data_IF_791066726668
#
_entry.id   IF_791066726668
#
_cell.length_a   1.000
_cell.length_b   1.000
_cell.length_c   1.000
_cell.angle_alpha   90.00
_cell.angle_beta   90.00
_cell.angle_gamma   90.00
#
_symmetry.space_group_name_H-M   'P 1'
#
loop_
_entity.id
_entity.type
_entity.pdbx_description
1 polymer ?
#
# COMPACT_ATOMS: atom_id res chain seq x y z
N UNK A 1 16.63 16.44 15.08
CA UNK A 1 17.40 15.29 16.27
C UNK A 1 17.36 14.35 15.23
N UNK A 2 16.31 13.87 13.88
CA UNK A 2 16.75 12.82 13.12
C UNK A 2 17.89 13.57 11.28
N UNK A 3 17.85 14.77 11.79
CA UNK A 3 19.13 15.19 11.01
C UNK A 3 19.71 14.59 10.59
N UNK A 4 20.31 14.26 11.23
CA UNK A 4 21.75 13.70 11.68
C UNK A 4 22.65 12.34 11.57
N UNK A 5 21.00 11.36 11.24
CA UNK A 5 21.48 9.61 10.88
C UNK A 5 21.85 9.39 9.84
N UNK A 6 22.84 8.82 9.50
CA UNK A 6 23.45 8.24 7.87
C UNK A 6 22.49 6.92 7.51
N UNK A 7 22.33 6.32 6.38
CA UNK A 7 21.73 5.04 6.18
C UNK A 7 22.35 4.27 6.93
N UNK A 8 23.80 4.10 7.62
CA UNK A 8 24.14 2.67 7.55
C UNK A 8 23.73 2.84 9.20
N UNK A 9 23.44 3.61 9.73
CA UNK A 9 22.72 4.22 11.17
C UNK A 9 21.28 3.80 11.14
N UNK A 10 20.66 4.26 10.04
CA UNK A 10 19.41 3.68 9.95
C UNK A 10 18.83 2.48 9.80
N UNK A 11 19.76 1.80 9.00
CA UNK A 11 19.83 0.31 8.93
C UNK A 11 19.90 -0.71 10.14
N UNK A 12 20.56 -0.02 10.84
CA UNK A 12 21.17 -0.42 12.10
C UNK A 12 20.19 -0.07 13.08
N UNK A 13 19.58 0.80 13.17
CA UNK A 13 18.52 1.09 13.91
C UNK A 13 17.17 -0.23 14.05
N UNK A 14 16.82 -0.35 12.27
CA UNK A 14 15.83 -0.67 12.16
C UNK A 14 15.87 -2.53 12.01
N UNK A 15 17.11 -2.83 12.04
CA UNK A 15 17.79 -4.29 12.76
C UNK A 15 18.28 -4.57 13.86
N UNK A 16 17.90 -3.64 14.69
CA UNK A 16 18.07 -3.73 16.01
C UNK A 16 17.20 -4.13 16.71
N UNK A 17 16.88 -5.35 17.01
CA UNK A 17 15.70 -5.49 17.93
C UNK A 17 15.43 -4.88 19.53
N UNK A 18 16.62 -4.44 19.62
CA UNK A 18 16.54 -3.63 20.88
C UNK A 18 16.32 -2.13 21.01
N UNK A 19 16.15 -1.61 19.82
CA UNK A 19 15.52 0.05 20.03
C UNK A 19 13.86 -0.33 19.85
N UNK A 20 13.12 0.35 20.49
CA UNK A 20 11.52 0.34 20.25
C UNK A 20 11.63 1.06 19.45
N UNK A 21 11.06 1.18 18.11
CA UNK A 21 10.33 2.40 17.25
C UNK A 21 10.14 3.08 18.06
N UNK A 22 9.76 3.47 19.36
CA UNK A 22 9.15 4.54 20.49
C UNK A 22 10.64 5.83 20.29
N UNK A 23 11.53 5.03 20.02
CA UNK A 23 13.13 6.03 20.19
C UNK A 23 13.04 6.89 19.08
N UNK A 24 12.50 6.39 17.79
CA UNK A 24 12.12 7.24 16.92
C UNK A 24 11.23 8.25 17.46
N UNK A 25 11.92 9.66 17.70
CA UNK A 25 10.51 10.56 17.95
C UNK A 25 9.65 10.82 17.75
N UNK A 26 8.72 9.72 18.54
CA UNK A 26 7.59 10.46 19.24
C UNK A 26 6.80 11.49 19.02
N UNK A 27 6.76 11.82 17.33
CA UNK A 27 5.64 13.20 17.28
C UNK A 27 4.51 12.75 17.94
N UNK A 28 3.95 13.75 18.82
CA UNK A 28 2.38 13.82 19.27
C UNK A 28 1.53 13.87 18.31
N UNK A 29 0.77 12.68 17.42
CA UNK A 29 -0.19 13.09 16.54
C UNK A 29 -1.68 13.23 17.26
N UNK A 30 -1.57 13.51 18.71
CA UNK A 30 -2.86 14.00 19.43
C UNK A 30 -2.68 14.81 19.95
N UNK A 31 -1.53 16.11 19.13
CA UNK A 31 -1.56 17.64 19.60
C UNK A 31 -2.76 18.27 18.86
N UNK A 32 -3.35 19.32 20.08
CA UNK A 32 -4.40 20.13 19.40
C UNK A 32 -4.54 20.65 17.88
N UNK A 33 -2.83 20.76 17.54
CA UNK A 33 -2.49 21.93 16.50
C UNK A 33 -2.66 20.72 15.10
N UNK A 34 -2.23 19.33 15.66
CA UNK A 34 -2.34 18.42 14.38
C UNK A 34 -3.98 18.09 14.03
N UNK A 35 -4.68 18.11 15.11
CA UNK A 35 -6.04 17.89 14.64
C UNK A 35 -6.96 19.17 14.03
N UNK A 36 -6.10 20.31 14.09
CA UNK A 36 -6.58 21.46 13.92
C UNK A 36 -6.34 21.64 12.26
N UNK A 37 -5.19 21.12 12.10
CA UNK A 37 -4.24 21.08 10.46
C UNK A 37 -4.89 19.85 9.71
N UNK A 38 -5.55 18.90 10.64
CA UNK A 38 -5.94 17.72 9.58
C UNK A 38 -7.53 18.22 9.06
N UNK A 39 -8.41 18.87 9.65
CA UNK A 39 -9.74 19.30 10.26
C UNK A 39 -9.67 20.41 8.64
N UNK A 40 -8.51 21.28 8.87
CA UNK A 40 -8.65 22.67 7.60
C UNK A 40 -8.44 21.76 6.42
N UNK A 41 -7.42 20.68 6.34
CA UNK A 41 -7.27 19.96 5.39
C UNK A 41 -8.20 19.85 4.82
N UNK A 42 -9.10 18.78 5.05
CA UNK A 42 -10.41 17.83 5.44
C UNK A 42 -11.50 19.03 4.37
N UNK A 43 -11.72 19.75 5.56
CA UNK A 43 -12.64 20.93 5.24
C UNK A 43 -12.14 21.39 3.55
N UNK A 44 -11.22 22.26 3.39
CA UNK A 44 -10.88 22.78 1.96
C UNK A 44 -10.76 21.58 1.01
N UNK A 45 -10.36 20.34 0.88
CA UNK A 45 -10.73 19.23 -0.01
C UNK A 45 -11.68 18.98 0.26
N UNK A 46 -12.63 18.56 0.59
CA UNK A 46 -14.35 18.55 0.70
C UNK A 46 -14.87 19.82 -0.52
N UNK A 47 -14.17 20.88 -0.12
CA UNK A 47 -14.60 22.49 -1.11
C UNK A 47 -14.04 22.21 -2.22
N UNK A 48 -13.05 21.75 -2.72
CA UNK A 48 -12.48 21.35 -4.25
C UNK A 48 -13.02 20.37 -4.92
N UNK A 49 -13.19 18.89 -4.13
CA UNK A 49 -13.38 17.90 -4.83
C UNK A 49 -14.77 17.10 -4.24
N UNK A 50 -15.45 17.82 -3.72
CA UNK A 50 -17.03 17.42 -3.44
C UNK A 50 -16.69 16.46 -2.18
N UNK A 51 -17.63 15.79 -1.36
CA UNK A 51 -17.92 15.31 -0.75
C UNK A 51 -17.56 13.77 -1.43
N UNK A 52 -18.63 13.45 -1.63
CA UNK A 52 -18.80 12.04 -2.72
C UNK A 52 -17.78 11.61 -3.46
N UNK A 53 -17.04 12.30 -3.93
CA UNK A 53 -15.96 12.17 -5.07
C UNK A 53 -14.61 11.62 -4.29
N UNK A 54 -14.24 12.68 -2.84
CA UNK A 54 -13.32 11.66 -1.76
C UNK A 54 -13.89 10.46 -0.91
N UNK A 55 -14.75 10.53 -0.94
CA UNK A 55 -15.51 9.22 -0.34
C UNK A 55 -15.40 8.09 -1.52
N UNK A 56 -15.72 8.19 -2.61
CA UNK A 56 -15.77 7.31 -3.56
C UNK A 56 -14.12 6.91 -4.09
N UNK A 57 -12.76 8.02 -3.89
CA UNK A 57 -11.92 7.34 -4.39
C UNK A 57 -11.39 6.58 -3.00
N UNK A 58 -11.94 7.39 -1.86
CA UNK A 58 -11.17 6.55 -0.54
C UNK A 58 -11.66 4.72 -0.69
N UNK A 59 -12.81 4.62 -0.90
CA UNK A 59 -13.16 3.30 -1.36
C UNK A 59 -13.05 2.75 -2.53
N UNK A 60 -12.71 3.29 -3.68
CA UNK A 60 -11.93 2.99 -4.50
C UNK A 60 -10.34 2.19 -4.38
N UNK A 61 -9.57 3.31 -3.55
CA UNK A 61 -8.58 2.76 -2.74
C UNK A 61 -8.26 1.79 -2.14
N UNK A 62 -9.24 1.99 -1.00
CA UNK A 62 -9.26 0.45 -0.08
C UNK A 62 -9.57 -0.57 -0.93
N UNK A 63 -10.41 -0.67 -1.69
CA UNK A 63 -11.09 -2.26 -2.75
C UNK A 63 -10.00 -2.55 -3.25
N UNK A 64 -9.10 -1.55 -4.16
CA UNK A 64 -7.73 -1.54 -4.93
C UNK A 64 -6.81 -2.41 -3.79
N UNK A 65 -6.65 -1.60 -2.75
CA UNK A 65 -5.44 -2.42 -1.75
C UNK A 65 -5.68 -3.52 -1.21
N UNK A 66 -6.97 -3.94 -0.70
CA UNK A 66 -7.62 -5.39 -0.68
C UNK A 66 -6.94 -6.56 -1.34
N UNK A 67 -7.35 -5.70 -2.73
CA UNK A 67 -6.97 -6.63 -3.66
C UNK A 67 -5.62 -7.27 -4.05
N UNK A 68 -4.56 -6.38 -3.64
CA UNK A 68 -2.92 -6.57 -3.78
C UNK A 68 -2.61 -6.98 -2.53
N UNK A 69 -2.26 -8.55 -2.80
CA UNK A 69 -2.13 -9.35 -1.72
C UNK A 69 -0.48 -8.64 -1.01
N UNK A 70 -0.26 -8.90 0.08
CA UNK A 70 0.61 -8.35 1.05
C UNK A 70 2.07 -8.73 0.16
N UNK A 71 2.36 -8.07 -0.97
CA UNK A 71 3.86 -8.58 -1.07
C UNK A 71 4.85 -8.03 -0.42
N UNK A 72 5.46 -8.73 0.67
CA UNK A 72 6.68 -8.57 1.28
C UNK A 72 7.82 -8.48 0.29
N UNK A 73 8.17 -8.91 -0.71
CA UNK A 73 9.28 -8.66 -1.36
C UNK A 73 8.58 -8.02 -2.97
N UNK A 74 9.77 -7.00 -3.30
CA UNK A 74 9.61 -6.26 -4.50
C UNK A 74 9.30 -7.66 -5.88
N UNK A 75 10.33 -8.93 -5.79
CA UNK A 75 9.63 -9.96 -6.54
C UNK A 75 8.42 -10.20 -6.76
N UNK A 76 7.79 -10.39 -5.55
CA UNK A 76 6.09 -10.53 -5.47
C UNK A 76 5.01 -9.35 -6.11
N UNK A 77 5.81 -8.92 -6.64
CA UNK A 77 5.16 -7.46 -7.62
C UNK A 77 4.77 -8.24 -9.05
N UNK A 78 4.00 -9.39 -9.50
CA UNK A 78 3.68 -9.71 -10.81
C UNK A 78 3.28 -8.78 -11.80
N UNK A 79 3.55 -7.64 -12.43
CA UNK A 79 2.94 -7.08 -13.32
C UNK A 79 1.70 -7.74 -14.02
N UNK A 80 0.37 -6.91 -14.07
CA UNK A 80 -0.41 -7.30 -14.58
C UNK A 80 -0.64 -8.02 -16.01
N UNK A 81 0.40 -7.34 -16.88
CA UNK A 81 0.69 -8.23 -18.00
C UNK A 81 0.93 -9.45 -18.64
N UNK A 82 1.54 -9.99 -16.98
CA UNK A 82 1.78 -11.39 -17.21
C UNK A 82 0.69 -12.26 -17.22
N UNK A 83 -0.48 -11.64 -16.46
CA UNK A 83 -1.36 -12.67 -15.91
C UNK A 83 -2.08 -12.67 -16.97
N UNK A 84 -2.04 -11.96 -17.86
CA UNK A 84 -3.29 -12.42 -18.98
C UNK A 84 -2.51 -13.34 -19.98
N UNK A 85 -1.00 -13.40 -20.18
CA UNK A 85 -0.33 -14.29 -21.00
C UNK A 85 -0.24 -16.21 -20.50
N UNK A 86 -0.74 -15.81 -19.33
CA UNK A 86 -1.52 -17.36 -19.00
C UNK A 86 -2.60 -17.91 -19.25
N UNK A 87 -3.34 -16.87 -19.55
CA UNK A 87 -5.12 -17.19 -20.06
C UNK A 87 -4.78 -17.96 -21.47
N UNK A 88 -4.05 -16.92 -22.56
CA UNK A 88 -4.05 -17.53 -23.70
C UNK A 88 -3.35 -18.81 -23.94
N UNK A 89 -2.64 -20.03 -23.04
CA UNK A 89 -1.53 -20.56 -22.83
C UNK A 89 -1.61 -21.66 -22.84
N UNK A 90 -3.43 -22.06 -22.60
CA UNK A 90 -3.62 -23.23 -22.23
C UNK A 90 -4.00 -24.56 -23.31
N UNK A 91 -3.08 -25.60 -23.18
CA UNK A 91 -2.95 -26.32 -24.41
C UNK A 91 -4.35 -26.77 -24.78
N UNK A 92 -4.99 -26.87 -26.05
CA UNK A 92 -5.97 -27.51 -26.48
C UNK A 92 -5.73 -29.00 -26.40
N UNK A 93 -6.25 -29.79 -25.37
CA UNK A 93 -6.19 -30.98 -25.65
C UNK A 93 -7.08 -31.67 -26.50
N UNK A 94 -5.83 -32.79 -27.32
CA UNK A 94 -6.76 -33.29 -28.33
C UNK A 94 -7.57 -34.70 -28.41
N UNK A 95 -8.75 -34.92 -28.56
CA UNK A 95 -9.93 -35.53 -28.57
C UNK A 95 -8.83 -37.20 -28.25
N UNK A 96 -8.88 -38.04 -27.37
CA UNK A 96 -9.39 -39.73 -27.75
C UNK A 96 -10.52 -40.18 -27.61
N UNK A 97 -11.29 -40.87 -28.18
CA UNK A 97 -11.96 -41.88 -29.19
C UNK A 97 -13.16 -42.55 -27.50
N UNK A 98 -13.91 -42.46 -27.44
CA UNK A 98 -15.06 -43.23 -26.96
C UNK A 98 -15.50 -44.37 -28.18
N UNK A 99 -14.92 -45.63 -28.20
CA UNK A 99 -15.60 -46.25 -28.94
C UNK A 99 -17.46 -46.70 -28.49
N UNK A 100 -18.52 -46.78 -29.54
CA UNK A 100 -19.24 -48.08 -29.75
C UNK A 100 -19.62 -47.37 -30.90
#
# INVERSE_FOLDING_TARGET
MLRDLNEVDIKSLINSDTTPIKEIQKFSCHTQAVERCVKLVTEASNKVCGHEAGDGYIRATLKSRSVIHNFFKRSDFKCVVDIEKKKHNKPKNPTLEKSL
#
